data_IF_921139678252
#
_entry.id   IF_921139678252
#
_cell.length_a   1.000
_cell.length_b   1.000
_cell.length_c   1.000
_cell.angle_alpha   90.00
_cell.angle_beta   90.00
_cell.angle_gamma   90.00
#
_symmetry.space_group_name_H-M   'P 1'
#
loop_
_entity.id
_entity.type
_entity.pdbx_description
1 polymer ?
#
# COMPACT_ATOMS: atom_id res chain seq x y z
N UNK A 1 13.31 34.30 0.35
CA UNK A 1 11.94 35.34 0.22
C UNK A 1 12.27 36.21 1.76
N UNK A 2 11.79 35.25 2.51
CA UNK A 2 11.96 35.33 3.97
C UNK A 2 13.49 35.98 4.42
N UNK A 3 14.03 34.71 4.48
CA UNK A 3 15.95 35.47 4.79
C UNK A 3 16.06 36.54 3.91
N UNK A 4 15.42 37.15 2.96
CA UNK A 4 16.38 38.24 1.86
C UNK A 4 15.47 39.42 2.55
N UNK A 5 14.25 39.84 3.67
CA UNK A 5 13.72 40.57 4.70
C UNK A 5 13.01 40.88 3.29
N UNK A 6 11.97 40.04 2.22
CA UNK A 6 11.34 40.61 1.56
C UNK A 6 9.63 40.36 1.91
N UNK A 7 9.51 39.36 3.20
CA UNK A 7 8.71 39.35 3.79
C UNK A 7 7.99 38.36 5.10
N UNK A 8 7.49 39.08 5.78
CA UNK A 8 7.51 38.93 7.18
C UNK A 8 7.33 36.93 8.04
N UNK A 9 6.96 36.72 8.86
CA UNK A 9 7.56 35.46 8.94
C UNK A 9 5.37 34.61 9.09
N UNK A 10 4.65 35.79 9.43
CA UNK A 10 3.59 35.63 8.94
C UNK A 10 3.01 35.07 8.15
N UNK A 11 3.15 35.66 6.90
CA UNK A 11 3.42 35.58 5.26
C UNK A 11 4.14 34.10 4.88
N UNK A 12 5.25 34.15 4.98
CA UNK A 12 5.74 33.14 4.98
C UNK A 12 5.21 31.88 5.57
N UNK A 13 4.66 31.47 6.79
CA UNK A 13 3.89 30.71 7.09
C UNK A 13 2.59 30.03 6.20
N UNK A 14 1.92 31.15 5.98
CA UNK A 14 0.73 31.21 5.40
C UNK A 14 1.04 30.34 3.91
N UNK A 15 2.37 30.94 3.46
CA UNK A 15 2.34 30.27 2.05
C UNK A 15 3.43 29.03 2.41
N UNK A 16 4.04 28.70 3.38
CA UNK A 16 4.23 27.29 3.80
C UNK A 16 3.44 26.50 4.13
N UNK A 17 2.09 26.64 4.38
CA UNK A 17 1.00 26.04 4.91
C UNK A 17 0.22 25.83 3.71
N UNK A 18 0.03 26.70 2.76
CA UNK A 18 -0.34 26.23 1.33
C UNK A 18 0.16 25.84 0.38
N UNK A 19 1.30 25.91 0.60
CA UNK A 19 2.13 24.89 -0.08
C UNK A 19 2.11 23.22 0.04
N UNK A 20 2.21 23.00 1.13
CA UNK A 20 2.37 21.91 1.70
C UNK A 20 1.13 20.99 0.63
N UNK A 21 1.24 20.20 -0.61
CA UNK A 21 0.31 19.27 -1.13
C UNK A 21 -0.44 18.39 0.08
N UNK A 22 -1.86 19.09 -0.01
CA UNK A 22 -3.19 18.03 0.99
C UNK A 22 -2.66 16.85 0.35
N UNK A 23 -2.54 15.80 0.82
CA UNK A 23 -2.31 14.08 0.36
C UNK A 23 -3.60 14.28 0.35
N UNK A 24 -3.82 13.87 -1.36
CA UNK A 24 -4.99 13.62 -1.81
C UNK A 24 -5.07 12.10 -1.46
N UNK A 25 -6.44 11.73 -1.21
CA UNK A 25 -6.87 10.21 -0.70
C UNK A 25 -5.94 9.29 -1.68
N UNK A 26 -5.49 9.89 -3.18
CA UNK A 26 -5.17 8.62 -4.47
C UNK A 26 -4.08 8.32 -4.16
N UNK A 27 -3.92 7.66 -3.65
CA UNK A 27 -2.27 6.69 -3.31
C UNK A 27 -2.57 5.78 -4.38
N UNK A 28 -1.69 4.85 -4.51
CA UNK A 28 -1.60 3.41 -5.42
C UNK A 28 -2.18 2.54 -3.99
N UNK A 29 -2.85 1.59 -4.46
CA UNK A 29 -3.69 0.14 -4.03
C UNK A 29 -2.80 -0.61 -3.67
N UNK A 30 -1.68 -0.93 -2.95
CA UNK A 30 -0.71 -1.66 -2.92
C UNK A 30 -1.35 -3.35 -3.29
N UNK A 31 -2.59 -3.56 -2.54
CA UNK A 31 -3.45 -5.18 -2.34
C UNK A 31 -3.77 -4.93 -4.47
N UNK A 32 -3.56 -4.34 -4.72
CA UNK A 32 -4.28 -4.27 -6.54
C UNK A 32 -2.61 -4.75 -7.55
N UNK A 33 -1.88 -3.97 -6.77
CA UNK A 33 -0.22 -4.49 -7.12
C UNK A 33 0.23 -6.04 -7.08
N UNK A 34 -0.11 -6.46 -5.97
CA UNK A 34 0.44 -7.74 -5.69
C UNK A 34 0.02 -8.68 -6.72
N UNK A 35 -1.17 -8.91 -7.20
CA UNK A 35 -1.07 -9.81 -7.95
C UNK A 35 -0.87 -9.40 -9.57
N UNK A 36 -0.90 -8.53 -10.16
CA UNK A 36 -0.05 -8.22 -10.96
C UNK A 36 1.66 -8.34 -11.29
N UNK A 37 2.07 -8.61 -9.84
CA UNK A 37 3.20 -8.37 -10.27
C UNK A 37 3.87 -10.28 -10.02
N UNK A 38 3.17 -10.75 -9.32
CA UNK A 38 3.16 -12.06 -9.28
C UNK A 38 2.41 -12.98 -9.91
N UNK A 39 1.53 -12.44 -11.34
CA UNK A 39 0.80 -13.16 -11.81
C UNK A 39 -0.95 -13.23 -10.89
N UNK A 40 -1.96 -13.25 -11.47
CA UNK A 40 -3.16 -12.90 -10.92
C UNK A 40 -3.91 -14.47 -10.32
N UNK A 41 -3.51 -15.29 -11.24
CA UNK A 41 -3.69 -16.79 -11.16
C UNK A 41 -3.03 -17.61 -10.18
N UNK A 42 -1.54 -16.96 -10.26
CA UNK A 42 -0.39 -17.60 -9.41
C UNK A 42 -1.25 -17.28 -7.62
N UNK A 43 -1.27 -16.08 -7.82
CA UNK A 43 -1.59 -15.18 -6.60
C UNK A 43 -2.82 -15.79 -5.53
N UNK A 44 -4.11 -15.80 -6.46
CA UNK A 44 -5.12 -16.74 -6.19
C UNK A 44 -5.31 -18.04 -5.73
N UNK A 45 -4.59 -18.78 -6.65
CA UNK A 45 -4.05 -20.05 -6.34
C UNK A 45 -3.55 -20.46 -5.29
N UNK A 46 -2.50 -19.77 -4.60
CA UNK A 46 -1.71 -19.93 -3.57
C UNK A 46 -2.35 -19.30 -2.09
N UNK A 47 -3.07 -18.34 -3.08
CA UNK A 47 -3.40 -17.56 -1.29
C UNK A 47 -4.55 -18.88 -1.03
N UNK A 48 -5.37 -19.61 -1.73
CA UNK A 48 -6.34 -20.80 -1.56
C UNK A 48 -5.88 -21.53 -1.05
N UNK A 49 -4.97 -22.36 -1.27
CA UNK A 49 -4.22 -23.30 -0.44
C UNK A 49 -3.83 -23.06 0.55
N UNK A 50 -3.40 -21.38 0.74
CA UNK A 50 -3.12 -20.80 1.85
C UNK A 50 -4.95 -21.64 3.26
N UNK A 51 -5.72 -20.31 2.61
CA UNK A 51 -6.84 -20.62 3.65
C UNK A 51 -7.84 -22.12 3.89
N UNK A 52 -7.12 -22.80 2.93
CA UNK A 52 -7.33 -24.20 3.09
C UNK A 52 -6.87 -24.96 4.03
N UNK A 53 -5.64 -24.49 4.58
CA UNK A 53 -4.98 -25.41 5.04
C UNK A 53 -3.38 -25.86 4.52
N UNK A 54 -3.75 -26.17 3.54
CA UNK A 54 -2.53 -26.54 2.84
C UNK A 54 -1.18 -25.99 2.51
N UNK A 55 -0.77 -25.02 2.73
CA UNK A 55 0.45 -24.36 2.87
C UNK A 55 0.65 -23.56 3.84
N UNK A 56 1.43 -23.17 4.62
CA UNK A 56 1.55 -22.17 5.55
C UNK A 56 1.39 -20.99 5.10
N UNK A 57 0.59 -19.55 5.78
CA UNK A 57 1.18 -18.76 5.63
C UNK A 57 1.96 -17.61 4.96
N UNK A 58 3.04 -18.15 6.30
CA UNK A 58 4.68 -17.48 6.41
C UNK A 58 5.06 -17.85 4.84
N UNK A 59 5.07 -19.44 4.15
CA UNK A 59 5.24 -19.49 3.21
C UNK A 59 4.75 -19.18 1.66
N UNK A 60 3.45 -18.87 1.92
CA UNK A 60 2.86 -18.33 0.78
C UNK A 60 3.15 -16.70 0.92
N UNK A 61 3.72 -15.72 2.12
CA UNK A 61 3.77 -14.40 1.94
C UNK A 61 5.43 -14.64 1.54
N UNK A 62 6.18 -15.08 1.49
CA UNK A 62 7.84 -15.70 1.40
C UNK A 62 7.47 -16.07 -0.94
N UNK A 63 6.57 -16.79 -1.12
CA UNK A 63 6.15 -16.97 -2.33
C UNK A 63 5.42 -15.33 -3.26
N UNK A 64 4.94 -14.99 -2.64
CA UNK A 64 4.71 -13.82 -2.65
C UNK A 64 5.41 -12.23 -3.06
N UNK A 65 6.33 -12.37 -2.20
CA UNK A 65 7.39 -11.32 -1.33
C UNK A 65 6.59 -10.27 -0.72
N UNK A 66 5.53 -10.86 0.40
CA UNK A 66 4.65 -10.26 1.66
C UNK A 66 4.91 -10.37 2.45
N UNK A 67 3.91 -9.78 3.72
CA UNK A 67 3.76 -9.88 4.75
C UNK A 67 2.83 -11.03 4.91
N UNK A 68 2.76 -12.13 5.95
CA UNK A 68 1.94 -13.02 6.56
C UNK A 68 0.46 -12.47 6.51
N UNK A 69 0.16 -11.40 7.06
CA UNK A 69 -1.01 -10.04 7.61
C UNK A 69 -1.40 -10.04 6.40
N UNK A 70 -0.39 -9.75 4.78
CA UNK A 70 -0.63 -9.18 3.53
C UNK A 70 -1.44 -10.33 3.18
N UNK A 71 -1.32 -11.62 3.25
CA UNK A 71 -1.84 -12.44 2.29
C UNK A 71 -3.33 -13.12 3.08
N UNK A 72 -3.04 -12.80 4.61
CA UNK A 72 -4.70 -12.65 5.21
C UNK A 72 -5.64 -11.34 4.65
N UNK A 73 -5.07 -10.25 4.39
CA UNK A 73 -6.00 -9.26 3.45
C UNK A 73 -6.02 -9.30 1.85
N UNK A 74 -5.47 -10.29 1.35
CA UNK A 74 -5.23 -10.46 -0.06
C UNK A 74 -6.68 -11.59 -0.01
N UNK A 75 -6.54 -13.02 0.76
CA UNK A 75 -8.23 -13.62 0.86
C UNK A 75 -9.44 -12.91 0.95
N UNK A 76 -9.26 -11.78 1.74
CA UNK A 76 -10.42 -11.26 1.76
C UNK A 76 -10.78 -10.23 0.33
N UNK A 77 -10.16 -9.33 0.07
CA UNK A 77 -10.10 -8.90 -1.57
C UNK A 77 -10.12 -9.59 -2.53
N UNK A 78 -10.04 -11.07 -2.66
CA UNK A 78 -10.17 -12.28 -3.63
C UNK A 78 -11.36 -13.18 -3.59
N UNK A 79 -12.16 -12.36 -2.53
CA UNK A 79 -13.28 -13.31 -1.71
C UNK A 79 -13.42 -14.53 -1.89
N UNK A 80 -11.94 -14.91 -0.97
CA UNK A 80 -11.82 -16.23 -0.11
C UNK A 80 -11.88 -16.35 0.86
N UNK A 81 -13.13 -17.23 1.60
CA UNK A 81 -13.55 -17.13 2.42
C UNK A 81 -12.79 -18.62 3.54
#
# INVERSE_FOLDING_TARGET
AFDLGKINWQTYQDIAEKSKARKTAGGGDAYRNYPIRNSKRFTKAIVTQAMSGHTMLREVASLLNVKPDTVMELSKRLSLR
#
